data_IF_072073746524
#
_entry.id   IF_072073746524
#
_cell.length_a   1.000
_cell.length_b   1.000
_cell.length_c   1.000
_cell.angle_alpha   90.00
_cell.angle_beta   90.00
_cell.angle_gamma   90.00
#
_symmetry.space_group_name_H-M   'P 1'
#
loop_
_entity.id
_entity.type
_entity.pdbx_description
1 polymer ?
#
# COMPACT_ATOMS: atom_id res chain seq x y z
N UNK A 1 18.92 -3.34 -15.74
CA UNK A 1 17.92 -4.46 -16.17
C UNK A 1 16.76 -4.45 -15.35
N UNK A 2 15.54 -3.34 -14.96
CA UNK A 2 14.85 -3.15 -14.73
C UNK A 2 13.45 -4.43 -14.40
N UNK A 3 13.81 -5.08 -13.42
CA UNK A 3 13.05 -6.14 -12.41
C UNK A 3 11.52 -5.95 -12.62
N UNK A 4 11.04 -5.77 -13.42
CA UNK A 4 9.60 -5.53 -12.34
C UNK A 4 9.42 -7.10 -11.73
N UNK A 5 8.99 -6.91 -10.31
CA UNK A 5 8.82 -7.96 -9.32
C UNK A 5 7.32 -8.49 -10.06
N UNK A 6 7.23 -9.86 -10.99
CA UNK A 6 6.09 -10.37 -11.15
C UNK A 6 6.30 -11.24 -10.46
N UNK A 7 5.52 -11.23 -9.39
CA UNK A 7 5.25 -12.37 -8.27
C UNK A 7 3.95 -13.08 -9.11
N UNK A 8 4.07 -13.64 -9.67
CA UNK A 8 2.93 -15.10 -10.37
C UNK A 8 2.81 -15.58 -9.32
N UNK A 9 1.52 -15.31 -8.80
CA UNK A 9 1.42 -16.06 -7.38
C UNK A 9 0.02 -16.96 -8.25
N UNK A 10 0.38 -17.82 -8.49
CA UNK A 10 -1.26 -18.98 -8.52
C UNK A 10 -2.13 -19.62 -7.00
N UNK A 11 -3.26 -19.30 -7.55
CA UNK A 11 -3.77 -19.69 -6.10
C UNK A 11 -3.25 -21.06 -5.96
N UNK A 12 -3.18 -21.86 -4.89
CA UNK A 12 -4.10 -23.04 -4.84
C UNK A 12 -5.32 -23.51 -4.96
N UNK A 13 -5.85 -24.25 -5.94
CA UNK A 13 -6.91 -24.69 -6.41
C UNK A 13 -8.16 -24.27 -5.14
N UNK A 14 -9.62 -23.97 -5.32
CA UNK A 14 -10.13 -24.09 -4.40
C UNK A 14 -10.17 -22.79 -3.16
N UNK A 15 -9.75 -21.60 -4.04
CA UNK A 15 -10.53 -20.53 -2.82
C UNK A 15 -11.73 -20.37 -2.91
N UNK A 16 -12.41 -20.61 -2.00
CA UNK A 16 -13.74 -20.03 -2.21
C UNK A 16 -14.64 -19.20 -2.64
N UNK A 17 -15.51 -18.94 -3.29
CA UNK A 17 -16.32 -17.73 -4.03
C UNK A 17 -15.78 -16.57 -3.42
N UNK A 18 -15.21 -15.26 -3.39
CA UNK A 18 -15.37 -14.49 -2.40
C UNK A 18 -16.94 -14.11 -2.59
N UNK A 19 -17.19 -14.07 -1.26
CA UNK A 19 -18.52 -13.76 -0.24
C UNK A 19 -18.49 -12.25 -0.26
N UNK A 20 -19.40 -11.48 -0.82
CA UNK A 20 -20.12 -9.89 -0.24
C UNK A 20 -20.23 -10.20 0.72
N UNK A 21 -21.05 -10.78 1.40
CA UNK A 21 -21.10 -11.08 2.98
C UNK A 21 -19.82 -11.01 4.02
N UNK A 22 -20.13 -10.04 4.73
CA UNK A 22 -19.23 -9.40 5.77
C UNK A 22 -19.34 -10.52 7.11
N UNK A 23 -20.70 -11.28 7.12
CA UNK A 23 -20.76 -12.05 8.35
C UNK A 23 -19.51 -12.73 9.26
N UNK A 24 -18.97 -14.11 8.16
CA UNK A 24 -18.03 -14.34 8.28
C UNK A 24 -16.58 -14.38 8.55
N UNK A 25 -16.46 -12.71 8.38
CA UNK A 25 -15.28 -12.22 8.81
C UNK A 25 -15.92 -11.34 10.01
N UNK A 26 -16.88 -10.36 10.64
CA UNK A 26 -17.14 -10.25 11.43
C UNK A 26 -17.61 -11.30 12.89
N UNK A 27 -17.46 -12.46 12.62
CA UNK A 27 -17.41 -13.59 13.80
C UNK A 27 -16.06 -13.83 13.98
N UNK A 28 -14.91 -14.17 13.10
CA UNK A 28 -13.99 -14.37 12.88
C UNK A 28 -13.22 -13.25 13.64
N UNK A 29 -13.40 -12.08 13.48
CA UNK A 29 -13.22 -10.83 14.54
C UNK A 29 -13.54 -11.00 15.81
N UNK A 30 -14.82 -11.49 16.28
CA UNK A 30 -15.71 -11.17 17.42
C UNK A 30 -14.90 -12.58 18.08
N UNK A 31 -14.36 -13.77 17.72
CA UNK A 31 -13.53 -14.83 18.43
C UNK A 31 -12.56 -14.26 18.60
N UNK A 32 -11.71 -13.15 17.83
CA UNK A 32 -10.54 -12.38 19.15
C UNK A 32 -9.21 -13.53 18.31
N UNK A 33 -8.11 -12.86 18.74
CA UNK A 33 -6.68 -13.55 18.13
C UNK A 33 -6.56 -12.95 16.80
N UNK A 34 -6.58 -12.05 16.53
CA UNK A 34 -6.97 -11.55 15.28
C UNK A 34 -5.36 -10.57 14.83
N UNK A 35 -4.82 -10.78 13.32
CA UNK A 35 -3.42 -9.36 13.25
C UNK A 35 -4.36 -8.97 12.32
N UNK A 36 -4.47 -8.22 11.70
CA UNK A 36 -4.35 -6.64 11.24
C UNK A 36 -3.16 -6.23 10.05
N UNK A 37 -3.40 -7.17 8.56
CA UNK A 37 -2.46 -6.99 7.64
C UNK A 37 -2.69 -5.48 6.71
N UNK A 38 -2.74 -4.35 6.88
CA UNK A 38 -2.25 -3.41 6.08
C UNK A 38 -1.59 -3.13 5.09
N UNK A 39 -2.02 -2.89 3.98
CA UNK A 39 -1.53 -1.92 2.26
C UNK A 39 -1.36 -0.86 2.51
N UNK A 40 -0.93 -0.14 1.64
CA UNK A 40 -1.31 1.44 0.97
C UNK A 40 -2.66 2.05 1.05
N UNK A 41 -3.84 0.50 0.31
CA UNK A 41 -5.11 0.81 0.14
C UNK A 41 -5.60 1.64 1.26
N UNK A 42 -5.42 1.58 2.76
CA UNK A 42 -5.61 1.34 3.51
C UNK A 42 -5.99 3.10 3.59
N UNK A 43 -4.59 3.65 3.17
CA UNK A 43 -4.91 5.29 3.28
C UNK A 43 -5.26 6.31 1.89
N UNK A 44 -5.65 5.24 1.01
CA UNK A 44 -6.28 6.15 -0.15
C UNK A 44 -7.23 7.09 0.35
N UNK A 45 -8.19 6.68 1.21
CA UNK A 45 -9.47 7.89 1.85
C UNK A 45 -9.06 8.64 2.62
N UNK A 46 -7.51 8.93 2.96
CA UNK A 46 -6.63 9.84 3.28
C UNK A 46 -6.25 11.03 2.68
N UNK A 47 -6.00 10.52 1.13
CA UNK A 47 -5.69 11.10 0.33
C UNK A 47 -4.00 10.76 0.11
N UNK A 48 -3.73 9.91 0.46
CA UNK A 48 -2.55 9.04 -0.17
C UNK A 48 -2.50 7.95 -1.10
N UNK A 49 -2.29 8.31 -2.02
CA UNK A 49 -1.88 7.19 -3.11
C UNK A 49 -1.83 6.09 -2.90
N UNK A 50 -2.63 4.96 -3.39
CA UNK A 50 -1.85 3.34 -3.25
C UNK A 50 -0.60 3.19 -4.30
N UNK A 51 0.19 2.26 -4.30
CA UNK A 51 0.84 1.74 -5.48
C UNK A 51 -0.05 1.43 -7.00
N UNK A 52 -0.87 0.61 -6.67
CA UNK A 52 -1.42 -0.29 -7.67
C UNK A 52 -3.03 -0.30 -8.30
N UNK A 53 -3.34 0.13 -7.57
CA UNK A 53 -5.44 0.82 -7.26
C UNK A 53 -4.89 1.43 -8.68
N UNK A 54 -6.74 2.06 -9.03
CA UNK A 54 -7.20 2.83 -10.16
C UNK A 54 -6.19 4.21 -9.93
N UNK A 55 -5.50 4.70 -10.91
CA UNK A 55 -4.34 6.19 -10.50
C UNK A 55 -3.77 5.87 -9.64
N UNK A 56 -3.09 4.48 -9.28
CA UNK A 56 -2.02 4.19 -8.30
C UNK A 56 -0.74 4.82 -8.83
N UNK A 57 0.17 4.94 -8.09
CA UNK A 57 1.41 5.85 -8.13
C UNK A 57 2.15 5.02 -9.07
N UNK A 58 2.22 3.57 -9.59
CA UNK A 58 3.40 2.80 -10.47
C UNK A 58 2.76 3.10 -12.00
N UNK A 59 1.27 3.35 -11.87
CA UNK A 59 0.86 3.89 -13.40
C UNK A 59 1.71 5.28 -14.25
N UNK A 60 2.18 5.83 -13.23
CA UNK A 60 2.64 7.60 -13.74
C UNK A 60 4.06 7.66 -13.10
N UNK A 61 5.16 6.76 -12.60
CA UNK A 61 6.16 6.56 -11.71
C UNK A 61 6.37 5.52 -11.77
N UNK A 62 7.92 5.72 -12.22
CA UNK A 62 9.09 4.08 -11.59
C UNK A 62 9.59 4.31 -10.56
N UNK A 63 9.41 3.52 -9.34
CA UNK A 63 10.08 3.68 -8.19
C UNK A 63 11.67 3.70 -8.45
N UNK A 64 12.59 4.79 -7.38
CA UNK A 64 14.28 4.44 -7.66
C UNK A 64 14.51 2.92 -6.73
N UNK A 65 15.37 2.60 -7.36
CA UNK A 65 15.68 1.13 -6.76
C UNK A 65 16.97 1.64 -5.84
N UNK A 66 16.80 0.44 -5.09
CA UNK A 66 18.15 0.53 -3.40
C UNK A 66 19.67 0.64 -4.56
N UNK A 67 19.49 -0.23 -5.29
CA UNK A 67 20.64 -0.08 -6.54
C UNK A 67 21.10 1.28 -6.94
N UNK A 68 20.08 2.01 -7.58
CA UNK A 68 19.86 3.37 -8.04
C UNK A 68 20.36 4.79 -7.15
N UNK A 69 20.02 4.10 -5.75
CA UNK A 69 20.28 5.59 -5.13
C UNK A 69 21.19 5.09 -4.04
N UNK A 70 21.71 4.45 -4.20
CA UNK A 70 23.62 3.79 -3.21
C UNK A 70 24.37 4.13 -4.37
N UNK A 71 24.30 4.02 -5.41
CA UNK A 71 25.08 4.15 -6.16
C UNK A 71 25.47 5.45 -7.23
N UNK A 72 24.61 7.00 -6.48
CA UNK A 72 25.36 7.82 -7.10
C UNK A 72 24.63 8.64 -5.96
N UNK A 73 25.28 10.01 -6.15
CA UNK A 73 24.94 10.95 -5.22
C UNK A 73 23.51 12.22 -6.07
N UNK A 74 23.79 12.26 -7.01
CA UNK A 74 22.85 12.73 -8.10
C UNK A 74 21.31 12.33 -7.83
N UNK A 75 21.44 10.98 -7.68
CA UNK A 75 20.12 10.01 -7.43
C UNK A 75 19.75 10.30 -6.20
N UNK A 76 20.07 10.34 -5.33
CA UNK A 76 20.31 10.46 -3.82
C UNK A 76 19.35 12.35 -3.60
N UNK A 77 20.05 12.89 -4.45
CA UNK A 77 19.50 14.08 -4.31
C UNK A 77 18.41 14.71 -4.94
N UNK A 78 18.14 13.91 -6.07
CA UNK A 78 16.51 13.72 -6.87
C UNK A 78 15.55 12.78 -6.23
N UNK A 79 16.18 11.77 -5.61
CA UNK A 79 15.09 10.81 -4.41
C UNK A 79 14.85 12.36 -3.06
N UNK A 80 15.64 12.98 -3.28
CA UNK A 80 15.39 13.78 -1.35
C UNK A 80 14.28 14.55 -1.85
N UNK A 81 14.66 15.07 -2.94
CA UNK A 81 14.11 16.63 -3.53
C UNK A 81 12.43 15.82 -4.05
N UNK A 82 12.32 15.02 -4.38
CA UNK A 82 10.49 14.55 -4.71
C UNK A 82 10.47 14.01 -3.74
N UNK A 83 10.75 13.39 -2.45
CA UNK A 83 10.44 13.39 -1.44
C UNK A 83 10.00 14.69 -0.23
N UNK A 84 10.83 15.75 -0.37
CA UNK A 84 10.47 16.84 -0.24
C UNK A 84 9.10 17.38 -0.67
N UNK A 85 8.96 17.22 -1.41
CA UNK A 85 7.48 17.93 -2.26
C UNK A 85 6.47 17.20 -1.96
N UNK A 86 6.36 16.17 -1.44
CA UNK A 86 5.48 14.93 -1.04
C UNK A 86 5.08 15.11 0.29
N UNK A 87 6.20 15.57 0.94
CA UNK A 87 5.74 15.70 2.41
C UNK A 87 4.72 16.16 2.93
N UNK A 88 4.49 17.35 2.22
CA UNK A 88 3.52 18.34 2.73
C UNK A 88 1.96 17.74 2.50
N UNK A 89 1.92 16.66 1.41
CA UNK A 89 0.20 15.90 1.07
C UNK A 89 0.29 14.56 2.29
N UNK A 90 1.49 13.95 3.13
CA UNK A 90 1.36 12.97 3.56
C UNK A 90 1.29 14.08 5.33
N UNK A 91 1.88 14.76 5.05
CA UNK A 91 1.63 15.90 6.41
C UNK A 91 0.14 16.58 7.21
N UNK A 92 -0.59 16.15 5.84
CA UNK A 92 -1.50 16.77 5.83
C UNK A 92 -2.77 15.73 6.12
N UNK A 93 -2.46 14.75 5.50
CA UNK A 93 -3.03 13.13 5.89
C UNK A 93 -3.66 12.81 7.10
N UNK A 94 -4.59 12.46 7.64
CA UNK A 94 -5.19 11.67 8.93
C UNK A 94 -5.60 10.39 8.69
N UNK A 95 -5.84 9.75 9.98
CA UNK A 95 -6.62 8.64 9.53
C UNK A 95 -7.73 8.22 9.26
N UNK A 96 -8.44 7.29 8.62
CA UNK A 96 -9.78 7.56 8.06
C UNK A 96 -10.55 6.07 9.23
N UNK A 97 -12.05 6.20 8.55
CA UNK A 97 -12.40 5.19 9.17
C UNK A 97 -11.78 4.02 9.12
N UNK A 98 -11.60 3.20 8.30
CA UNK A 98 -10.57 1.98 8.50
C UNK A 98 -9.65 2.18 9.43
N UNK A 99 -9.16 3.04 9.73
CA UNK A 99 -7.67 3.15 10.49
C UNK A 99 -8.29 3.61 11.77
N UNK A 100 -9.04 3.71 12.30
CA UNK A 100 -9.78 4.06 13.41
C UNK A 100 -10.67 3.00 13.87
N UNK A 101 -11.04 2.27 12.96
CA UNK A 101 -11.43 0.82 13.25
C UNK A 101 -10.75 -0.19 13.63
N UNK A 102 -9.48 -0.15 12.89
CA UNK A 102 -8.27 -1.22 13.57
C UNK A 102 -7.82 -0.32 15.04
N UNK A 103 -7.98 0.84 15.03
CA UNK A 103 -7.39 0.69 16.45
C UNK A 103 -8.26 0.69 17.92
N UNK A 104 -9.83 0.65 17.36
CA UNK A 104 -10.93 0.34 18.01
C UNK A 104 -10.52 -0.85 19.46
#
# INVERSE_FOLDING_TARGET
MRMRPTLSWTPAEDLPPGTTDPEPVADALGAGGVLVLSGAGLSTESGIPDYRGEGGSLSRHTPMTYQDFTASAPARRRYWARSHLGRRAFGRARPNAGHRSVAA
#
